data_IF_721957093135
#
_entry.id   IF_721957093135
#
_cell.length_a   1.000
_cell.length_b   1.000
_cell.length_c   1.000
_cell.angle_alpha   90.00
_cell.angle_beta   90.00
_cell.angle_gamma   90.00
#
_symmetry.space_group_name_H-M   'P 1'
#
loop_
_entity.id
_entity.type
_entity.pdbx_description
1 polymer ?
#
# COMPACT_ATOMS: atom_id res chain seq x y z
N UNK A 1 5.89 -9.13 19.37
CA UNK A 1 5.69 -8.07 20.52
C UNK A 1 4.63 -6.96 19.27
N UNK A 2 4.17 -5.96 20.71
CA UNK A 2 3.53 -4.67 20.16
C UNK A 2 4.58 -4.24 19.33
N UNK A 3 3.79 -3.40 18.22
CA UNK A 3 5.10 -2.20 17.27
C UNK A 3 4.99 -1.15 18.49
N UNK A 4 6.37 -0.23 18.45
CA UNK A 4 6.14 0.66 19.16
C UNK A 4 6.68 1.68 18.20
N UNK A 5 5.81 2.85 17.49
CA UNK A 5 5.76 4.11 16.66
C UNK A 5 6.97 5.05 17.12
N UNK A 6 7.07 4.98 18.25
CA UNK A 6 8.50 6.06 18.86
C UNK A 6 9.79 5.38 18.54
N UNK A 7 9.36 4.13 18.33
CA UNK A 7 11.21 3.57 18.10
C UNK A 7 11.34 3.39 16.41
N UNK A 8 12.91 3.50 16.13
CA UNK A 8 13.10 3.20 15.18
C UNK A 8 13.00 1.57 14.52
N UNK A 9 12.16 1.48 13.19
CA UNK A 9 12.03 -0.07 13.02
C UNK A 9 13.17 -0.19 12.09
N UNK A 10 13.48 -1.74 11.88
CA UNK A 10 14.33 -2.27 10.82
C UNK A 10 13.72 -3.49 10.04
N UNK A 11 14.13 -3.40 9.20
CA UNK A 11 13.82 -4.77 7.74
C UNK A 11 14.75 -5.45 7.85
N UNK A 12 14.77 -7.39 7.66
CA UNK A 12 15.54 -7.77 7.11
C UNK A 12 14.91 -8.54 5.89
N UNK A 13 15.54 -8.59 5.07
CA UNK A 13 14.85 -9.31 3.39
C UNK A 13 16.07 -9.85 3.27
N UNK A 14 15.61 -11.39 2.55
CA UNK A 14 16.68 -12.03 1.29
C UNK A 14 15.84 -12.45 0.65
N UNK A 15 16.66 -13.19 -0.56
CA UNK A 15 15.68 -14.05 -1.92
C UNK A 15 16.63 -15.37 -2.05
N UNK A 16 15.92 -16.25 -2.59
CA UNK A 16 16.22 -17.49 -2.48
C UNK A 16 16.45 -17.85 -4.45
N UNK A 17 16.31 -18.82 -4.42
CA UNK A 17 15.87 -19.53 -6.41
C UNK A 17 14.31 -19.11 -6.21
N UNK A 18 13.76 -19.54 -5.47
CA UNK A 18 12.44 -19.80 -5.73
C UNK A 18 10.96 -19.17 -4.77
N UNK A 19 11.71 -18.07 -3.86
CA UNK A 19 11.00 -17.66 -2.94
C UNK A 19 11.28 -16.33 -2.36
N UNK A 20 10.79 -15.05 -1.78
CA UNK A 20 11.46 -13.95 -0.80
C UNK A 20 10.91 -14.28 -0.04
N UNK A 21 11.53 -13.78 1.25
CA UNK A 21 11.60 -13.67 2.89
C UNK A 21 11.66 -12.49 3.07
N UNK A 22 10.64 -11.80 4.79
CA UNK A 22 11.20 -10.36 5.33
C UNK A 22 10.72 -10.32 6.32
N UNK A 23 11.60 -9.53 7.49
CA UNK A 23 10.74 -9.62 8.40
C UNK A 23 11.20 -8.03 8.93
N UNK A 24 9.90 -7.53 9.49
CA UNK A 24 9.86 -6.07 9.92
C UNK A 24 10.26 -6.43 11.52
N UNK A 25 11.30 -5.63 11.98
CA UNK A 25 12.20 -5.55 13.30
C UNK A 25 12.12 -4.71 14.25
N UNK A 26 12.22 -4.68 15.42
CA UNK A 26 12.52 -3.20 16.88
C UNK A 26 12.91 -4.20 17.63
N UNK A 27 13.82 -3.28 18.28
CA UNK A 27 14.59 -3.06 19.69
C UNK A 27 13.28 -2.71 20.89
N UNK A 28 13.44 -3.97 21.77
CA UNK A 28 12.82 -3.85 23.25
C UNK A 28 13.79 -2.50 23.95
N UNK A 29 12.75 -2.64 24.74
CA UNK A 29 13.58 -2.05 26.05
C UNK A 29 14.73 -2.10 26.45
N UNK A 30 15.16 -3.64 26.54
CA UNK A 30 16.16 -4.11 26.62
C UNK A 30 17.32 -4.43 25.60
N UNK A 31 16.98 -3.27 25.06
CA UNK A 31 18.05 -3.50 23.12
C UNK A 31 18.39 -5.31 22.82
N UNK A 32 17.08 -6.00 22.94
CA UNK A 32 17.28 -6.87 21.84
C UNK A 32 16.10 -7.07 21.00
N UNK A 33 16.80 -7.65 19.57
CA UNK A 33 16.01 -7.60 18.22
C UNK A 33 14.42 -8.45 18.89
N UNK A 34 13.79 -7.62 18.61
CA UNK A 34 12.23 -8.25 18.44
C UNK A 34 11.72 -7.84 16.96
N UNK A 35 10.94 -9.36 17.02
CA UNK A 35 10.36 -9.51 15.63
C UNK A 35 8.67 -8.79 15.47
N UNK A 36 8.31 -7.94 14.61
CA UNK A 36 7.21 -7.47 14.77
C UNK A 36 6.31 -8.22 13.55
N UNK A 37 6.76 -8.46 12.93
CA UNK A 37 5.92 -9.40 11.53
C UNK A 37 6.98 -9.92 10.87
N UNK A 38 6.56 -11.07 10.57
CA UNK A 38 7.07 -11.61 9.17
C UNK A 38 6.91 -12.07 7.90
N UNK A 39 6.93 -11.68 6.99
CA UNK A 39 5.91 -11.95 5.34
C UNK A 39 7.23 -12.66 4.59
N UNK A 40 6.22 -13.89 3.81
CA UNK A 40 7.16 -14.66 2.83
C UNK A 40 6.50 -14.74 1.71
N UNK A 41 7.16 -15.16 0.42
CA UNK A 41 6.24 -15.73 -0.79
C UNK A 41 6.72 -16.12 -2.12
N UNK A 42 6.37 -17.28 -2.78
CA UNK A 42 7.12 -17.96 -3.95
C UNK A 42 7.14 -17.15 -4.61
N UNK A 43 7.99 -17.12 -5.48
CA UNK A 43 8.61 -15.75 -6.43
C UNK A 43 7.46 -16.35 -7.82
N UNK A 44 7.00 -15.69 -8.90
CA UNK A 44 6.14 -16.04 -9.74
C UNK A 44 7.36 -16.75 -10.91
N UNK A 45 6.52 -17.60 -11.75
CA UNK A 45 7.71 -18.37 -12.96
C UNK A 45 8.36 -17.26 -13.49
N UNK A 46 7.96 -16.03 -14.18
CA UNK A 46 9.28 -14.84 -14.13
C UNK A 46 10.03 -14.34 -13.32
N UNK A 47 9.66 -14.17 -12.45
CA UNK A 47 10.61 -13.79 -11.18
C UNK A 47 11.77 -14.83 -10.90
N UNK A 48 11.13 -16.11 -10.91
CA UNK A 48 12.33 -16.91 -10.77
C UNK A 48 13.43 -16.83 -11.90
N UNK A 49 13.13 -16.35 -13.18
CA UNK A 49 14.18 -15.94 -13.89
C UNK A 49 15.33 -15.06 -13.97
N UNK A 50 14.91 -13.90 -13.17
CA UNK A 50 15.81 -12.88 -12.67
C UNK A 50 16.73 -12.99 -12.02
N UNK A 51 18.33 -12.28 -12.33
CA UNK A 51 19.54 -12.04 -12.02
C UNK A 51 19.27 -12.42 -10.50
N UNK A 52 20.11 -12.84 -9.65
CA UNK A 52 20.80 -12.63 -8.54
C UNK A 52 19.81 -11.42 -7.28
N UNK A 53 21.29 -10.08 -8.19
CA UNK A 53 20.84 -9.04 -7.54
C UNK A 53 19.53 -8.27 -7.88
N UNK A 54 18.78 -8.83 -9.10
CA UNK A 54 17.04 -8.65 -9.15
C UNK A 54 16.33 -8.87 -7.83
N UNK A 55 16.23 -10.36 -7.66
CA UNK A 55 15.96 -11.49 -6.91
C UNK A 55 15.91 -10.48 -5.36
N UNK A 56 17.04 -10.11 -5.32
CA UNK A 56 17.38 -9.60 -4.01
C UNK A 56 16.72 -7.93 -3.72
N UNK A 57 16.81 -7.03 -5.22
CA UNK A 57 16.28 -5.62 -4.95
C UNK A 57 14.46 -6.07 -5.13
N UNK A 58 14.00 -7.30 -5.42
CA UNK A 58 12.56 -7.72 -5.07
C UNK A 58 12.20 -7.70 -4.05
N UNK A 59 13.32 -9.00 -3.31
CA UNK A 59 12.80 -9.02 -1.85
C UNK A 59 13.01 -7.60 -1.19
N UNK A 60 13.58 -7.21 -1.01
CA UNK A 60 13.75 -5.67 -0.56
C UNK A 60 12.54 -5.03 -1.02
N UNK A 61 12.12 -4.45 -2.13
CA UNK A 61 10.93 -3.92 -2.69
C UNK A 61 9.77 -4.56 -1.61
N UNK A 62 9.39 -5.84 -1.97
CA UNK A 62 8.40 -6.80 -1.17
C UNK A 62 8.25 -6.48 0.06
N UNK A 63 9.28 -6.36 0.37
CA UNK A 63 9.34 -5.58 2.34
C UNK A 63 8.71 -4.55 2.63
N UNK A 64 8.99 -3.46 1.97
CA UNK A 64 8.61 -2.21 1.43
C UNK A 64 7.00 -2.09 1.43
N UNK A 65 7.02 -2.85 0.67
CA UNK A 65 5.35 -2.87 0.29
C UNK A 65 4.54 -3.50 1.33
N UNK A 66 4.77 -4.34 1.99
CA UNK A 66 4.45 -5.44 3.10
C UNK A 66 3.98 -4.52 4.32
N UNK A 67 5.38 -3.73 4.26
CA UNK A 67 5.90 -3.16 5.99
C UNK A 67 5.01 -1.40 5.41
N UNK A 68 4.78 -1.37 4.52
CA UNK A 68 4.71 -0.03 4.24
C UNK A 68 3.40 0.70 5.27
N UNK A 69 3.21 0.45 6.05
CA UNK A 69 2.23 1.34 7.63
C UNK A 69 3.16 1.36 8.43
N UNK A 70 3.96 0.60 8.88
CA UNK A 70 5.33 0.96 9.44
C UNK A 70 6.53 2.08 8.90
N UNK A 71 7.21 1.61 8.11
CA UNK A 71 7.97 2.41 7.44
C UNK A 71 8.01 3.80 6.36
N UNK A 72 6.36 4.34 6.10
CA UNK A 72 6.42 5.11 5.41
C UNK A 72 6.39 6.07 6.70
N UNK A 73 7.84 7.26 6.42
CA UNK A 73 7.81 8.23 7.45
C UNK A 73 9.03 9.23 6.77
N UNK A 74 9.45 10.03 7.61
CA UNK A 74 10.65 10.77 7.98
C UNK A 74 11.69 10.24 8.51
N UNK A 75 11.44 9.55 9.95
CA UNK A 75 12.41 8.26 9.92
C UNK A 75 13.10 7.86 9.72
N UNK A 76 14.56 8.16 9.62
CA UNK A 76 15.38 6.69 8.72
C UNK A 76 15.41 5.61 9.14
N UNK A 77 14.91 4.42 8.62
CA UNK A 77 15.35 3.28 8.95
C UNK A 77 16.33 2.30 8.36
N UNK A 78 16.61 0.92 9.15
CA UNK A 78 18.06 0.68 8.77
C UNK A 78 17.13 -1.15 7.49
N UNK A 79 17.36 -1.32 6.17
CA UNK A 79 16.84 -2.36 5.33
C UNK A 79 18.24 -3.14 5.83
N UNK A 80 18.34 -4.57 6.08
CA UNK A 80 19.12 -5.35 5.89
C UNK A 80 18.99 -6.54 4.94
N UNK A 81 20.67 -7.03 4.17
CA UNK A 81 20.10 -7.52 3.24
C UNK A 81 21.87 -8.24 3.29
N UNK A 82 21.77 -9.65 2.83
CA UNK A 82 23.36 -10.29 2.46
C UNK A 82 24.34 -9.77 0.81
N UNK A 83 23.17 -8.89 0.30
CA UNK A 83 23.55 -8.96 -0.69
C UNK A 83 24.22 -7.29 -1.06
N UNK A 84 25.80 -7.41 -1.03
CA UNK A 84 26.76 -6.30 -0.53
C UNK A 84 26.65 -5.23 -1.83
N UNK A 85 26.29 -5.85 -2.81
CA UNK A 85 25.97 -4.68 -3.92
C UNK A 85 24.91 -3.40 -4.01
N UNK A 86 23.35 -4.50 -3.20
CA UNK A 86 22.55 -3.03 -2.63
C UNK A 86 22.62 -1.94 -2.00
N UNK A 87 24.16 -2.26 -1.28
CA UNK A 87 24.34 -0.93 -0.40
C UNK A 87 24.78 0.15 -1.47
N UNK A 88 24.96 -0.15 -2.59
CA UNK A 88 25.52 0.80 -4.05
C UNK A 88 24.44 0.67 -4.80
N UNK A 89 23.42 0.12 -4.87
CA UNK A 89 22.43 -0.09 -5.82
C UNK A 89 21.38 1.24 -6.22
N UNK A 90 21.24 1.83 -5.02
CA UNK A 90 20.67 3.01 -5.23
C UNK A 90 21.66 4.74 -5.59
N UNK A 91 22.98 4.28 -5.82
CA UNK A 91 24.16 5.25 -6.43
C UNK A 91 24.59 4.70 -8.24
N UNK A 92 24.01 3.42 -8.22
CA UNK A 92 24.42 2.93 -9.29
C UNK A 92 24.11 3.82 -10.68
N UNK A 93 24.93 4.06 -11.50
CA UNK A 93 24.65 4.90 -12.76
C UNK A 93 23.89 3.94 -13.72
N UNK A 94 24.24 2.67 -13.74
CA UNK A 94 23.69 1.24 -14.56
C UNK A 94 22.70 0.41 -14.13
N UNK A 95 21.44 0.89 -14.00
CA UNK A 95 20.44 0.05 -13.29
C UNK A 95 19.80 -0.80 -14.56
N UNK A 96 19.42 -1.61 -14.28
CA UNK A 96 18.32 -2.16 -15.46
C UNK A 96 17.53 -1.71 -15.38
N UNK A 97 16.28 -1.41 -16.53
CA UNK A 97 15.25 -0.18 -16.82
C UNK A 97 14.05 -1.01 -16.00
N UNK A 98 13.84 -2.36 -15.46
CA UNK A 98 13.45 -3.09 -14.29
C UNK A 98 13.62 -2.12 -12.73
N UNK A 99 14.94 -2.32 -12.85
CA UNK A 99 15.82 -1.45 -11.32
C UNK A 99 15.02 0.19 -11.51
N UNK A 100 15.71 1.10 -12.32
CA UNK A 100 15.30 1.97 -13.00
C UNK A 100 13.50 3.05 -12.30
N UNK A 101 12.49 2.17 -12.58
CA UNK A 101 11.50 1.83 -12.21
C UNK A 101 11.34 1.70 -10.94
N UNK A 102 12.09 0.80 -10.00
CA UNK A 102 12.03 0.59 -8.53
C UNK A 102 12.66 1.62 -7.90
N UNK A 103 13.86 2.21 -8.50
CA UNK A 103 13.97 3.34 -7.90
C UNK A 103 13.12 4.49 -7.08
N UNK A 104 12.05 4.77 -7.73
CA UNK A 104 10.75 6.06 -7.97
C UNK A 104 10.33 5.54 -6.56
N UNK A 105 9.94 4.13 -6.73
CA UNK A 105 9.04 3.60 -5.49
C UNK A 105 9.90 3.40 -3.65
N UNK A 106 11.39 3.03 -4.05
CA UNK A 106 12.15 3.27 -3.18
C UNK A 106 12.64 4.90 -2.75
N UNK A 107 12.63 5.86 -3.54
CA UNK A 107 12.54 7.24 -2.97
C UNK A 107 11.32 7.83 -2.07
N UNK A 108 10.50 6.84 -2.01
CA UNK A 108 9.20 7.22 -1.09
C UNK A 108 9.19 7.17 0.50
N UNK A 109 10.90 5.85 0.70
CA UNK A 109 10.78 5.73 1.79
C UNK A 109 12.43 6.31 2.00
N UNK A 110 12.57 6.89 3.82
CA UNK A 110 13.85 6.95 4.18
C UNK A 110 14.40 6.01 4.58
N UNK A 111 15.43 5.21 4.09
CA UNK A 111 16.35 3.80 4.71
C UNK A 111 17.73 4.26 4.24
N UNK A 112 18.60 3.73 5.06
CA UNK A 112 19.94 3.18 5.06
C UNK A 112 19.69 1.48 4.38
N UNK A 113 20.37 1.45 3.65
CA UNK A 113 20.75 -0.07 3.08
C UNK A 113 22.24 -1.16 4.20
N UNK A 114 22.12 -1.46 4.82
CA UNK A 114 22.95 -2.70 5.48
C UNK A 114 23.30 -3.26 5.04
N UNK A 115 24.85 -4.15 4.87
CA UNK A 115 24.98 -5.10 4.71
C UNK A 115 25.25 -6.36 5.84
N UNK A 116 24.53 -7.29 5.82
CA UNK A 116 24.06 -8.28 7.00
C UNK A 116 24.67 -9.80 6.18
N UNK A 117 25.97 -10.37 6.83
CA UNK A 117 26.44 -11.56 6.03
C UNK A 117 25.10 -12.68 6.62
N UNK A 118 24.93 -13.83 5.35
CA UNK A 118 24.31 -14.46 5.35
C UNK A 118 24.01 -15.34 6.55
N UNK A 119 24.81 -15.60 6.98
CA UNK A 119 25.35 -16.62 8.34
C UNK A 119 24.50 -15.46 9.71
N UNK A 120 24.40 -14.79 9.74
CA UNK A 120 23.94 -13.35 10.83
C UNK A 120 22.39 -13.37 10.13
N UNK A 121 22.26 -13.14 8.77
CA UNK A 121 20.64 -13.12 8.01
C UNK A 121 19.51 -14.25 8.48
N UNK A 122 19.81 -15.32 9.22
CA UNK A 122 19.10 -16.66 9.38
C UNK A 122 17.32 -16.16 9.20
N UNK A 123 17.01 -15.10 10.21
CA UNK A 123 15.70 -15.01 10.10
C UNK A 123 14.94 -14.76 7.92
N UNK A 124 15.26 -14.06 7.93
CA UNK A 124 14.94 -13.59 5.93
C UNK A 124 15.71 -15.02 5.43
N UNK A 125 16.98 -15.70 5.57
CA UNK A 125 17.06 -16.65 4.90
C UNK A 125 16.08 -18.02 5.27
N UNK A 126 15.68 -18.30 6.35
CA UNK A 126 14.66 -19.05 6.45
C UNK A 126 13.89 -18.93 6.06
N UNK A 127 12.72 -17.64 6.03
CA UNK A 127 11.88 -17.28 5.69
C UNK A 127 12.08 -17.43 3.97
N UNK A 128 12.65 -17.12 2.99
CA UNK A 128 13.35 -17.06 1.95
C UNK A 128 13.13 -18.79 0.61
N UNK A 129 13.55 -19.55 1.74
CA UNK A 129 13.88 -20.78 1.52
C UNK A 129 13.15 -21.78 2.07
N UNK A 130 12.26 -21.73 2.18
CA UNK A 130 10.35 -22.13 2.95
C UNK A 130 10.49 -23.56 2.29
N UNK A 131 10.83 -25.05 2.69
CA UNK A 131 10.71 -26.00 1.61
C UNK A 131 9.19 -26.37 1.00
N UNK A 132 8.11 -25.72 1.48
CA UNK A 132 7.05 -26.34 1.18
C UNK A 132 7.29 -24.85 -0.49
N UNK A 133 7.98 -23.83 -0.48
CA UNK A 133 7.79 -23.04 -1.73
C UNK A 133 9.13 -23.59 -2.92
N UNK A 134 9.59 -24.71 -2.68
CA UNK A 134 10.65 -25.45 -3.19
C UNK A 134 9.71 -26.36 -4.61
N UNK A 135 9.86 -25.22 -5.75
CA UNK A 135 9.49 -26.72 -7.09
C UNK A 135 9.39 -28.10 -7.19
N UNK A 136 11.01 -28.12 -6.11
CA UNK A 136 11.59 -29.13 -6.60
C UNK A 136 11.54 -30.49 -5.78
N UNK A 137 10.26 -29.79 -4.09
CA UNK A 137 10.00 -30.88 -2.97
C UNK A 137 8.18 -31.25 -3.60
N UNK A 138 8.19 -30.12 -4.86
CA UNK A 138 6.23 -30.36 -4.83
C UNK A 138 6.15 -31.05 -5.68
N UNK A 139 7.15 -31.64 -6.65
CA UNK A 139 6.98 -32.81 -7.74
C UNK A 139 5.98 -33.75 -7.48
N UNK A 140 6.09 -34.40 -6.07
CA UNK A 140 5.04 -35.34 -5.40
C UNK A 140 3.68 -35.23 -5.41
N UNK A 141 2.94 -33.93 -5.43
CA UNK A 141 1.71 -33.19 -5.48
C UNK A 141 1.20 -32.50 -6.33
N UNK A 142 0.55 -33.38 -7.53
CA UNK A 142 0.34 -32.25 -8.62
C UNK A 142 -0.35 -30.81 -8.38
N UNK A 143 0.86 -29.96 -9.02
CA UNK A 143 0.00 -28.64 -9.05
C UNK A 143 -1.07 -28.64 -9.83
N UNK A 144 -2.13 -27.88 -9.71
CA UNK A 144 -3.19 -27.41 -10.16
C UNK A 144 -2.71 -26.13 -10.26
N UNK A 145 -2.38 -25.95 -12.03
CA UNK A 145 -2.03 -24.69 -12.32
C UNK A 145 -2.83 -23.77 -12.12
N UNK A 146 -2.89 -22.85 -11.00
CA UNK A 146 -3.62 -22.05 -10.46
C UNK A 146 -2.93 -20.48 -11.59
N UNK A 147 -3.57 -20.65 -12.60
CA UNK A 147 -3.51 -19.02 -13.73
C UNK A 147 -4.53 -18.72 -13.15
N UNK A 148 -5.37 -18.65 -11.61
CA UNK A 148 -5.98 -17.70 -11.28
C UNK A 148 -6.02 -17.53 -9.63
N UNK A 149 -5.03 -17.57 -9.13
CA UNK A 149 -4.77 -16.85 -7.80
C UNK A 149 -4.63 -15.55 -7.66
N UNK A 150 -5.27 -14.10 -7.81
CA UNK A 150 -5.19 -12.62 -7.59
C UNK A 150 -5.07 -12.96 -6.21
N UNK A 151 -4.10 -13.50 -5.55
CA UNK A 151 -4.07 -13.20 -4.08
C UNK A 151 -2.65 -12.47 -4.00
N UNK A 152 -3.36 -10.90 -3.70
CA UNK A 152 -2.99 -9.96 -2.95
C UNK A 152 -4.06 -9.57 -2.08
N UNK A 153 -4.56 -10.89 -1.55
CA UNK A 153 -5.47 -10.58 -0.47
C UNK A 153 -4.73 -10.97 0.69
N UNK A 154 -4.70 -9.79 1.50
CA UNK A 154 -4.76 -9.83 2.81
C UNK A 154 -6.27 -10.25 3.03
N UNK A 155 -6.54 -11.95 3.41
CA UNK A 155 -7.26 -12.04 4.50
C UNK A 155 -8.50 -11.48 4.64
N UNK A 156 -9.24 -11.43 3.89
CA UNK A 156 -10.50 -12.45 4.14
C UNK A 156 -11.91 -11.72 4.45
N UNK A 157 -12.79 -11.00 3.87
CA UNK A 157 -14.39 -11.05 3.69
C UNK A 157 -14.97 -11.29 5.05
N UNK A 158 -15.75 -10.19 5.24
CA UNK A 158 -17.05 -10.62 5.50
C UNK A 158 -18.06 -9.49 4.01
N UNK A 159 -18.52 -10.34 3.05
CA UNK A 159 -19.37 -9.84 2.11
C UNK A 159 -20.73 -9.31 2.70
N UNK A 160 -21.05 -8.07 2.67
CA UNK A 160 -22.50 -7.51 3.56
C UNK A 160 -22.61 -6.34 3.52
N UNK A 161 -22.76 -5.74 2.13
CA UNK A 161 -23.72 -4.22 2.10
C UNK A 161 -22.24 -3.64 2.48
N UNK A 162 -22.94 -2.02 2.40
CA UNK A 162 -23.98 -1.28 3.04
C UNK A 162 -23.27 -0.01 1.94
N UNK A 163 -24.70 0.36 1.14
CA UNK A 163 -24.20 2.26 0.27
C UNK A 163 -25.30 2.82 1.33
N UNK A 164 -24.46 3.97 1.59
CA UNK A 164 -25.08 4.81 2.30
C UNK A 164 -25.58 5.91 1.46
N UNK A 165 -27.31 6.29 1.75
CA UNK A 165 -27.87 7.78 0.91
C UNK A 165 -28.48 8.23 1.84
N UNK A 166 -28.42 9.53 2.37
CA UNK A 166 -29.59 10.96 2.30
C UNK A 166 -28.74 11.71 2.88
N UNK A 167 -28.38 13.34 1.98
CA UNK A 167 -29.76 13.84 0.83
C UNK A 167 -28.89 14.92 0.38
N UNK A 168 -29.62 15.60 -0.84
CA UNK A 168 -29.41 17.18 -0.85
C UNK A 168 -27.91 17.40 -2.47
N UNK A 169 -28.23 18.11 -3.37
CA UNK A 169 -27.80 18.50 -4.37
C UNK A 169 -26.44 19.12 -4.07
N UNK A 170 -25.92 18.62 -3.63
CA UNK A 170 -24.44 19.22 -3.77
C UNK A 170 -23.28 18.37 -4.86
N UNK A 171 -22.76 18.35 -5.66
CA UNK A 171 -21.90 18.23 -6.85
C UNK A 171 -21.60 16.92 -6.43
N UNK A 172 -21.78 15.77 -7.60
CA UNK A 172 -21.30 14.03 -7.75
C UNK A 172 -19.64 14.35 -6.49
N UNK A 173 -19.49 13.34 -6.01
CA UNK A 173 -18.24 13.79 -4.82
C UNK A 173 -17.04 13.52 -5.89
N UNK A 174 -17.25 12.81 -7.63
CA UNK A 174 -16.14 13.22 -8.68
C UNK A 174 -16.22 14.52 -9.05
N UNK A 175 -17.24 15.03 -8.83
CA UNK A 175 -17.27 16.44 -9.61
C UNK A 175 -16.35 17.34 -8.20
N UNK A 176 -16.78 17.64 -7.28
CA UNK A 176 -16.41 18.19 -5.73
C UNK A 176 -14.75 17.67 -6.13
N UNK A 177 -14.50 16.59 -6.06
CA UNK A 177 -13.05 16.29 -6.58
C UNK A 177 -12.33 16.52 -7.46
N UNK A 178 -13.35 17.22 -8.52
CA UNK A 178 -12.37 17.79 -10.02
C UNK A 178 -12.71 19.06 -9.80
N UNK A 179 -12.83 19.65 -8.90
CA UNK A 179 -13.68 21.35 -8.88
C UNK A 179 -12.12 21.31 -7.93
N UNK A 180 -12.35 20.85 -7.13
CA UNK A 180 -10.77 21.51 -5.55
C UNK A 180 -9.57 20.99 -6.65
N UNK A 181 -9.32 20.49 -7.60
CA UNK A 181 -8.26 20.28 -7.80
C UNK A 181 -7.52 22.26 -8.42
N UNK A 182 -8.56 22.88 -8.59
CA UNK A 182 -7.91 24.01 -8.72
C UNK A 182 -7.58 25.30 -7.61
N UNK A 183 -7.72 24.44 -6.47
CA UNK A 183 -7.13 24.85 -5.23
C UNK A 183 -6.40 24.19 -4.87
N UNK A 184 -5.87 23.65 -5.31
CA UNK A 184 -4.06 22.59 -5.23
C UNK A 184 -3.08 22.73 -6.04
N UNK A 185 -2.57 23.55 -6.22
CA UNK A 185 -1.52 24.19 -6.99
C UNK A 185 -0.58 22.76 -7.59
N UNK A 186 -0.45 21.42 -6.73
CA UNK A 186 0.58 20.52 -7.35
C UNK A 186 -0.16 19.69 -8.52
N UNK A 187 -1.56 19.58 -7.73
CA UNK A 187 -2.34 18.63 -8.70
C UNK A 187 -2.90 19.13 -9.85
N UNK A 188 -3.71 20.64 -9.78
CA UNK A 188 -3.76 22.16 -10.94
C UNK A 188 -2.57 21.76 -11.63
N UNK A 189 -1.54 21.43 -11.66
CA UNK A 189 -0.14 21.91 -12.33
C UNK A 189 -0.24 20.22 -13.15
N UNK A 190 -0.30 18.91 -12.47
CA UNK A 190 -0.46 17.98 -13.05
C UNK A 190 -1.21 17.89 -14.13
N UNK A 191 -2.67 18.23 -13.77
CA UNK A 191 -3.84 18.26 -14.81
C UNK A 191 -3.28 18.90 -15.62
N UNK A 192 -3.02 19.90 -15.68
CA UNK A 192 -3.02 21.32 -16.89
C UNK A 192 -1.71 20.59 -17.66
N UNK A 193 -0.42 20.03 -16.81
CA UNK A 193 0.65 19.26 -18.25
C UNK A 193 -0.63 17.80 -19.00
N UNK A 194 -0.98 16.78 -18.25
CA UNK A 194 -1.89 16.01 -18.77
C UNK A 194 -2.52 16.47 -19.83
N UNK A 195 -3.49 17.61 -19.49
CA UNK A 195 -4.32 18.08 -20.50
C UNK A 195 -4.13 18.75 -21.96
N UNK A 196 -2.70 19.17 -21.36
CA UNK A 196 -1.68 20.01 -22.40
C UNK A 196 -0.19 19.68 -22.31
N UNK A 197 0.17 18.90 -22.62
CA UNK A 197 1.64 18.53 -22.34
C UNK A 197 2.66 19.16 -23.32
N UNK A 198 3.17 19.69 -22.78
CA UNK A 198 4.52 20.77 -23.38
C UNK A 198 5.65 21.04 -22.65
N UNK A 199 6.56 21.11 -23.42
CA UNK A 199 7.95 21.41 -22.32
C UNK A 199 7.95 22.58 -21.36
N UNK A 200 6.74 23.75 -21.64
CA UNK A 200 6.35 24.80 -20.34
C UNK A 200 5.73 24.05 -19.45
N UNK A 201 4.74 23.40 -19.77
CA UNK A 201 3.46 23.16 -18.82
C UNK A 201 4.37 21.87 -17.79
N UNK A 202 5.55 20.96 -18.36
CA UNK A 202 6.32 20.55 -17.78
C UNK A 202 7.28 20.73 -16.55
N UNK A 203 8.31 22.18 -17.20
CA UNK A 203 8.63 22.84 -16.12
C UNK A 203 8.16 23.78 -15.48
N UNK A 204 6.86 23.91 -15.47
CA UNK A 204 6.16 24.57 -14.48
C UNK A 204 5.66 23.78 -13.21
N UNK A 205 5.93 21.94 -13.63
CA UNK A 205 5.57 21.13 -12.63
C UNK A 205 7.23 20.97 -11.85
N UNK A 206 7.15 20.98 -10.46
CA UNK A 206 8.18 20.40 -9.32
C UNK A 206 9.25 19.35 -9.71
N UNK A 207 9.89 19.47 -9.42
CA UNK A 207 11.28 18.15 -9.57
C UNK A 207 10.56 16.91 -9.19
N UNK A 208 10.19 16.86 -8.33
CA UNK A 208 9.03 15.46 -7.69
C UNK A 208 8.08 14.84 -8.51
N UNK A 209 7.53 15.68 -8.78
CA UNK A 209 6.09 15.67 -9.85
C UNK A 209 6.38 15.36 -11.24
N UNK A 210 7.77 15.57 -11.51
CA UNK A 210 8.14 15.25 -12.66
C UNK A 210 8.67 13.95 -13.24
N UNK A 211 9.30 13.99 -12.23
CA UNK A 211 9.84 12.67 -11.69
C UNK A 211 9.09 11.13 -12.45
N UNK A 212 7.55 11.51 -11.64
CA UNK A 212 6.42 10.56 -11.30
C UNK A 212 5.17 10.96 -11.89
N UNK A 213 5.26 11.64 -12.72
CA UNK A 213 4.47 12.39 -14.23
C UNK A 213 3.65 10.74 -14.66
N UNK A 214 3.96 9.78 -14.99
CA UNK A 214 3.69 8.96 -16.19
C UNK A 214 3.06 7.85 -15.23
N UNK A 215 3.07 8.11 -13.97
CA UNK A 215 2.30 7.51 -12.65
C UNK A 215 0.72 8.11 -12.51
N UNK A 216 0.63 9.52 -13.07
CA UNK A 216 -0.55 10.12 -13.47
C UNK A 216 -0.96 9.86 -14.57
N UNK A 217 -2.59 9.98 -14.47
CA UNK A 217 -3.22 9.97 -15.81
C UNK A 217 -4.58 10.35 -15.60
N UNK A 218 -4.92 10.90 -16.48
CA UNK A 218 -6.74 11.49 -16.95
C UNK A 218 -8.13 10.48 -16.62
N UNK A 219 -8.86 10.01 -15.90
CA UNK A 219 -10.13 9.07 -16.24
C UNK A 219 -11.21 10.06 -16.72
N UNK A 220 -11.74 10.54 -17.64
CA UNK A 220 -12.46 11.63 -17.95
C UNK A 220 -12.02 12.71 -17.33
N UNK A 221 -12.29 13.51 -16.12
CA UNK A 221 -11.76 14.81 -15.39
C UNK A 221 -11.15 14.58 -14.17
N UNK A 222 -11.49 13.53 -13.91
CA UNK A 222 -10.21 12.76 -12.50
C UNK A 222 -9.28 12.44 -12.74
N UNK A 223 -8.35 13.11 -11.86
CA UNK A 223 -6.61 12.62 -12.20
C UNK A 223 -6.65 11.13 -11.52
N UNK A 224 -5.95 10.08 -11.75
CA UNK A 224 -5.77 9.14 -11.30
C UNK A 224 -4.20 8.76 -10.80
N UNK A 225 -4.05 8.04 -9.82
CA UNK A 225 -2.45 7.41 -9.74
C UNK A 225 -2.45 6.49 -9.66
N UNK A 226 -1.39 5.67 -10.23
CA UNK A 226 -0.73 4.46 -9.79
C UNK A 226 0.57 4.25 -9.51
N UNK A 227 1.10 3.03 -8.50
CA UNK A 227 1.95 2.79 -7.65
C UNK A 227 3.42 2.07 -8.75
N UNK A 228 2.36 1.31 -9.74
CA UNK A 228 2.44 0.64 -10.37
C UNK A 228 2.09 0.04 -11.74
N UNK A 229 2.21 -0.39 -12.74
CA UNK A 229 1.67 -0.12 -14.43
C UNK A 229 0.38 -1.32 -13.95
N UNK A 230 0.68 -1.82 -12.43
CA UNK A 230 -0.26 -3.04 -13.01
C UNK A 230 -1.20 -2.92 -11.65
N UNK A 231 -0.73 -1.91 -11.05
CA UNK A 231 -2.13 -1.59 -9.75
C UNK A 231 -3.32 -0.99 -10.30
N UNK A 232 -4.40 -1.36 -9.48
CA UNK A 232 -5.36 -0.34 -10.22
C UNK A 232 -5.65 1.01 -9.87
N UNK A 233 -5.73 1.71 -10.94
CA UNK A 233 -5.80 3.06 -10.54
C UNK A 233 -6.69 3.94 -9.39
N UNK A 234 -5.64 4.64 -8.83
CA UNK A 234 -6.54 5.62 -7.71
C UNK A 234 -6.84 6.59 -7.80
N UNK A 235 -8.46 7.04 -7.39
CA UNK A 235 -8.60 8.43 -7.41
C UNK A 235 -7.58 9.68 -6.55
N UNK A 236 -6.96 10.78 -7.48
CA UNK A 236 -6.06 11.49 -6.88
C UNK A 236 -7.07 12.42 -6.12
N UNK A 237 -6.89 12.83 -4.62
CA UNK A 237 -7.74 13.62 -3.34
C UNK A 237 -6.93 14.78 -3.65
N UNK A 238 -7.34 16.03 -3.81
CA UNK A 238 -6.87 17.55 -3.33
C UNK A 238 -6.43 17.32 -2.30
N UNK A 239 -5.48 18.17 -1.66
CA UNK A 239 -5.54 19.04 -0.09
C UNK A 239 -6.46 19.94 0.26
N UNK A 240 -6.91 19.02 0.58
CA UNK A 240 -8.65 19.11 1.07
C UNK A 240 -8.84 18.69 2.01
N UNK A 241 -8.64 19.07 3.50
CA UNK A 241 -8.94 18.15 4.89
C UNK A 241 -10.63 17.44 5.28
N UNK A 242 -11.56 18.50 4.56
CA UNK A 242 -13.26 18.59 4.65
C UNK A 242 -13.66 17.71 3.66
N UNK A 243 -13.15 17.99 2.73
CA UNK A 243 -13.21 16.22 1.48
C UNK A 243 -12.25 15.15 1.83
N UNK A 244 -11.17 15.13 2.25
CA UNK A 244 -10.41 13.79 2.77
C UNK A 244 -11.11 13.31 4.04
N UNK A 245 -11.51 13.69 4.59
CA UNK A 245 -12.53 13.71 6.27
C UNK A 245 -13.84 13.20 5.67
N UNK A 246 -14.72 13.49 4.97
CA UNK A 246 -15.68 13.12 4.35
C UNK A 246 -15.57 11.84 3.66
N UNK A 247 -14.79 11.55 2.42
CA UNK A 247 -14.16 10.71 2.14
C UNK A 247 -14.03 9.29 2.97
N UNK A 248 -13.04 9.44 4.09
CA UNK A 248 -12.95 8.77 5.25
C UNK A 248 -14.08 8.38 6.07
N UNK A 249 -14.96 9.23 6.53
CA UNK A 249 -16.38 9.46 7.01
C UNK A 249 -17.32 8.17 6.27
N UNK A 250 -17.05 8.40 5.04
CA UNK A 250 -17.89 7.49 4.58
C UNK A 250 -17.73 5.78 4.48
N UNK A 251 -16.32 5.82 4.34
CA UNK A 251 -15.80 4.18 4.73
C UNK A 251 -16.20 3.77 6.39
N UNK A 252 -16.37 4.80 7.47
CA UNK A 252 -16.48 4.26 8.43
C UNK A 252 -17.83 4.20 9.09
N UNK A 253 -19.32 4.76 8.74
CA UNK A 253 -20.12 5.07 8.65
C UNK A 253 -20.95 3.73 8.24
N UNK A 254 -20.10 3.06 7.43
CA UNK A 254 -20.75 1.77 6.98
C UNK A 254 -21.12 0.87 7.45
N UNK A 255 -22.38 0.07 7.82
CA UNK A 255 -22.33 -1.01 8.98
C UNK A 255 -21.54 -2.38 8.72
N UNK A 256 -20.67 -2.12 7.92
CA UNK A 256 -19.57 -3.22 7.61
C UNK A 256 -17.90 -2.46 8.05
N UNK A 257 -17.94 -1.06 7.95
CA UNK A 257 -17.21 -0.16 8.59
C UNK A 257 -17.14 -0.39 9.86
N UNK A 258 -16.74 -1.24 10.99
CA UNK A 258 -16.45 -0.66 12.36
C UNK A 258 -15.60 -0.10 12.05
N UNK A 259 -15.89 0.84 13.61
CA UNK A 259 -14.37 1.66 13.93
C UNK A 259 -13.07 0.18 13.55
N UNK A 260 -12.37 0.14 12.82
CA UNK A 260 -12.06 -0.75 12.44
C UNK A 260 -10.42 -0.72 12.93
N UNK A 261 -10.24 0.43 13.56
CA UNK A 261 -8.82 0.82 13.95
C UNK A 261 -7.85 1.41 12.52
N UNK A 262 -7.04 2.82 12.65
CA UNK A 262 -6.31 3.22 11.96
C UNK A 262 -5.24 2.36 10.56
N UNK A 263 -5.37 0.95 10.54
CA UNK A 263 -4.71 0.06 9.30
C UNK A 263 -5.85 0.12 8.65
N UNK A 264 -6.82 -0.61 9.10
CA UNK A 264 -8.05 -0.94 8.71
C UNK A 264 -8.38 0.34 7.59
N UNK A 265 -9.02 1.32 8.31
CA UNK A 265 -9.15 2.43 8.07
C UNK A 265 -8.34 3.14 6.64
N UNK A 266 -6.76 2.92 6.78
CA UNK A 266 -5.85 3.37 5.52
C UNK A 266 -5.83 2.76 4.83
N UNK A 267 -6.27 0.83 4.86
CA UNK A 267 -6.57 0.08 3.83
C UNK A 267 -7.49 0.01 2.81
N UNK A 268 -8.75 0.06 3.51
CA UNK A 268 -10.25 0.65 3.05
C UNK A 268 -10.32 1.76 2.10
N UNK A 269 -9.64 2.89 2.15
CA UNK A 269 -9.62 4.28 1.62
C UNK A 269 -8.26 4.36 0.44
N UNK A 270 -7.08 3.49 1.17
CA UNK A 270 -6.29 3.39 -0.27
C UNK A 270 -6.66 2.70 -1.27
N UNK A 271 -7.16 1.77 -1.25
CA UNK A 271 -7.77 0.95 -2.25
C UNK A 271 -8.53 1.70 -3.18
N UNK A 272 -8.76 2.65 -3.24
CA UNK A 272 -9.66 3.95 -4.14
C UNK A 272 -9.12 5.26 -4.49
N UNK A 273 -8.69 5.36 -3.20
CA UNK A 273 -8.23 7.03 -3.42
C UNK A 273 -6.66 7.23 -2.72
N UNK A 274 -5.97 7.89 -3.18
CA UNK A 274 -4.62 8.31 -3.18
C UNK A 274 -4.16 10.23 -2.90
N UNK A 275 -3.67 10.14 -1.74
CA UNK A 275 -2.90 11.45 -1.83
C UNK A 275 -1.56 11.27 -1.29
N UNK A 276 -1.15 12.71 -1.48
CA UNK A 276 0.27 12.75 -0.88
C UNK A 276 0.61 12.67 1.02
N UNK A 277 1.28 11.76 1.58
CA UNK A 277 0.88 11.49 2.96
C UNK A 277 0.13 10.51 3.64
N UNK A 278 -1.12 10.33 2.69
CA UNK A 278 -2.18 9.52 3.21
C UNK A 278 -2.17 8.90 4.02
N UNK A 279 -1.32 8.25 4.37
CA UNK A 279 -1.05 7.25 6.00
C UNK A 279 -0.96 8.28 6.98
N UNK A 280 -0.09 8.94 7.21
CA UNK A 280 0.14 10.02 7.73
C UNK A 280 -1.34 10.87 8.38
N UNK A 281 -1.91 11.16 7.95
CA UNK A 281 -2.92 12.21 7.35
C UNK A 281 -4.47 10.98 8.18
N UNK A 282 -4.35 10.24 7.58
CA UNK A 282 -5.89 9.11 8.08
C UNK A 282 -4.93 8.82 9.56
N UNK A 283 -3.95 8.43 9.71
CA UNK A 283 -3.48 8.26 11.10
C UNK A 283 -3.78 9.43 12.25
N UNK A 284 -3.07 10.87 11.90
CA UNK A 284 -4.21 11.75 12.39
C UNK A 284 -5.10 11.87 12.76
N UNK A 285 -6.27 12.11 11.89
CA UNK A 285 -7.71 11.93 11.78
C UNK A 285 -8.32 11.27 12.69
N UNK A 286 -7.89 9.73 12.32
CA UNK A 286 -8.80 8.07 13.17
C UNK A 286 -8.06 8.62 14.97
N UNK A 287 -7.21 9.42 14.96
CA UNK A 287 -6.88 10.06 16.77
C UNK A 287 -7.77 11.12 17.13
N UNK A 288 -8.45 11.75 16.15
CA UNK A 288 -9.65 12.54 16.62
C UNK A 288 -10.77 12.56 16.35
N UNK A 289 -10.94 11.18 16.22
CA UNK A 289 -12.30 10.49 16.00
C UNK A 289 -12.52 10.36 17.53
N UNK A 290 -14.05 10.60 18.07
CA UNK A 290 -14.69 10.54 18.90
C UNK A 290 -14.69 8.70 19.55
N UNK A 291 -15.35 8.08 18.27
CA UNK A 291 -15.75 6.63 18.26
C UNK A 291 -14.71 5.75 18.35
N UNK A 292 -13.38 5.91 17.87
CA UNK A 292 -11.94 5.64 17.90
C UNK A 292 -11.88 5.08 19.02
N UNK A 293 -11.77 6.41 19.85
CA UNK A 293 -11.15 6.90 20.84
C UNK A 293 -12.04 6.14 22.28
N UNK A 294 -13.49 6.07 22.07
CA UNK A 294 -14.35 5.38 22.87
C UNK A 294 -14.24 3.91 23.34
N UNK A 295 -13.46 3.12 22.13
CA UNK A 295 -13.08 1.95 21.89
C UNK A 295 -11.81 1.41 21.52
N UNK A 296 -11.00 1.86 21.93
CA UNK A 296 -9.38 1.53 21.90
C UNK A 296 -9.57 -0.22 21.55
N UNK A 297 -8.87 -0.71 20.52
CA UNK A 297 -9.26 -2.10 20.97
C UNK A 297 -7.63 -2.43 21.79
N UNK A 298 -8.34 -3.22 22.79
CA UNK A 298 -7.47 -3.88 23.28
C UNK A 298 -7.77 -5.08 23.11
N UNK A 299 -6.27 -5.53 22.99
CA UNK A 299 -5.71 -7.49 22.96
C UNK A 299 -6.18 -7.97 23.92
N UNK A 300 -7.12 -8.44 23.82
CA UNK A 300 -7.64 -9.83 24.72
C UNK A 300 -8.53 -10.53 24.53
N UNK A 301 -8.33 -11.79 24.57
CA UNK A 301 -9.33 -13.03 24.39
C UNK A 301 -10.52 -13.15 25.62
N UNK A 302 -11.28 -12.70 24.74
CA UNK A 302 -12.98 -13.33 25.41
C UNK A 302 -14.23 -12.96 24.65
N UNK A 303 -15.22 -13.47 24.27
CA UNK A 303 -16.52 -13.47 23.88
C UNK A 303 -17.32 -12.04 23.69
N UNK A 304 -18.01 -12.10 22.30
CA UNK A 304 -18.44 -10.65 21.94
C UNK A 304 -19.86 -10.85 22.83
N UNK A 305 -19.87 -9.56 23.10
CA UNK A 305 -21.53 -9.23 23.60
C UNK A 305 -22.30 -8.52 22.10
N UNK A 306 -23.35 -8.89 21.88
CA UNK A 306 -24.20 -8.30 20.82
C UNK A 306 -25.13 -7.16 20.93
N UNK A 307 -24.56 -5.82 20.44
CA UNK A 307 -25.50 -4.87 20.65
C UNK A 307 -27.28 -4.70 20.44
N UNK A 308 -28.14 -4.64 20.98
CA UNK A 308 -29.68 -4.58 20.73
C UNK A 308 -29.73 -3.97 19.57
N UNK A 309 -30.09 -4.24 18.66
CA UNK A 309 -31.17 -3.44 17.70
C UNK A 309 -32.61 -2.41 18.35
N UNK A 310 -32.40 -1.43 17.60
CA UNK A 310 -33.83 -0.45 17.79
C UNK A 310 -34.00 -0.35 16.53
N UNK A 311 -35.73 0.60 15.73
CA UNK A 311 -36.36 0.34 14.49
C UNK A 311 -35.71 1.77 13.94
N UNK A 312 -35.86 1.84 12.57
CA UNK A 312 -36.22 2.09 11.76
C UNK A 312 -36.20 2.40 10.22
N UNK A 313 -36.04 1.76 9.01
CA UNK A 313 -36.30 2.20 7.38
C UNK A 313 -35.44 3.17 6.82
N UNK A 314 -34.47 2.56 6.05
CA UNK A 314 -35.83 2.56 4.39
C UNK A 314 -34.61 1.59 3.39
N UNK A 315 -35.63 0.64 3.03
CA UNK A 315 -35.07 -0.12 1.92
C UNK A 315 -35.72 0.54 0.14
N UNK A 316 -35.14 1.01 -0.75
CA UNK A 316 -35.70 0.59 -2.20
C UNK A 316 -34.48 0.91 -2.78
N UNK A 317 -33.85 -0.32 -3.94
CA UNK A 317 -33.96 -0.35 -5.11
C UNK A 317 -32.94 0.14 -5.70
N UNK A 318 -31.91 -1.18 -6.35
CA UNK A 318 -30.86 -0.30 -7.19
C UNK A 318 -31.48 -1.41 -8.75
N UNK A 319 -31.23 -0.87 -9.53
CA UNK A 319 -31.13 -1.39 -10.86
C UNK A 319 -30.60 0.04 -11.39
N UNK A 320 -29.93 -0.47 -12.73
CA UNK A 320 -29.17 -1.71 -13.40
C UNK A 320 -27.67 -1.40 -13.62
N UNK A 321 -26.90 -2.46 -14.12
CA UNK A 321 -25.62 -2.13 -14.67
C UNK A 321 -25.34 -2.96 -15.60
N UNK A 322 -24.53 -1.84 -16.57
CA UNK A 322 -23.94 -2.45 -18.11
C UNK A 322 -23.03 -1.30 -18.19
N UNK A 323 -21.76 -2.02 -18.82
CA UNK A 323 -21.15 -2.34 -20.02
C UNK A 323 -19.82 -3.51 -20.01
N UNK A 324 -19.84 -4.18 -20.83
CA UNK A 324 -18.67 -4.99 -20.95
C UNK A 324 -17.95 -4.09 -22.39
N UNK A 325 -16.60 -4.55 -22.30
CA UNK A 325 -16.06 -4.27 -23.54
C UNK A 325 -16.79 -4.54 -25.20
N UNK A 326 -16.22 -3.74 -26.14
CA UNK A 326 -16.17 -4.55 -27.39
C UNK A 326 -15.07 -2.70 -27.96
N UNK A 327 -14.54 -2.97 -28.69
CA UNK A 327 -13.70 -2.15 -29.73
C UNK A 327 -14.15 -3.09 -30.60
N UNK A 328 -13.94 -2.57 -32.12
CA UNK A 328 -12.70 -3.14 -33.29
C UNK A 328 -11.81 -2.04 -33.25
#
# INVERSE_FOLDING_TARGET
MLPDDSKPFHVVCDASDFAIGCALMQFDDEGRERVVSYQSRQMKPAERNYPVHDKELLAMRYALIKFRVYLLGEQTFAVYTDHASLRTAMKSPHLSQRMARWLSFFAEYNFVVHYKPGKNNILADALSRRPDYDPRTVLGRQVIDDENEDDDHCAVCIASGINLTNVSPEMDLRDEIVAAYADDAVYAGIVAYIRAPSDETLRALSRNTRNQIDRYHLDGDLLCYNIDKFDAPRVVVPNDDNLRARIIHSFQDSPMGAHLGREKTFAAVSRDFFWSHMYKWVHKWVRTCETCQRFPWTSSSGSHPTPKVGPASWSSWIDSRRWCISSP
#
